data_IF_162911982952
#
_entry.id   IF_162911982952
#
_cell.length_a   1.000
_cell.length_b   1.000
_cell.length_c   1.000
_cell.angle_alpha   90.00
_cell.angle_beta   90.00
_cell.angle_gamma   90.00
#
_symmetry.space_group_name_H-M   'P 1'
#
loop_
_entity.id
_entity.type
_entity.pdbx_description
1 polymer ?
#
# COMPACT_ATOMS: atom_id res chain seq x y z
N UNK A 1 -2.07 -3.51 -15.57
CA UNK A 1 -2.50 -4.80 -15.65
C UNK A 1 -3.43 -5.28 -16.45
N UNK A 2 -3.63 -6.31 -16.74
CA UNK A 2 -4.63 -6.96 -17.48
C UNK A 2 -5.78 -7.44 -17.34
N UNK A 3 -5.53 -8.39 -15.86
CA UNK A 3 -7.19 -8.52 -15.28
C UNK A 3 -8.02 -6.95 -14.91
N UNK A 4 -7.38 -5.95 -14.26
CA UNK A 4 -7.59 -5.10 -14.26
C UNK A 4 -7.49 -3.43 -14.95
N UNK A 5 -7.67 -3.53 -16.10
CA UNK A 5 -7.90 -2.60 -16.89
C UNK A 5 -8.10 -1.17 -16.53
N UNK A 6 -9.29 -1.14 -16.07
CA UNK A 6 -9.34 0.20 -15.01
C UNK A 6 -9.00 0.89 -14.26
N UNK A 7 -7.84 0.27 -13.64
CA UNK A 7 -7.04 0.58 -12.66
C UNK A 7 -5.45 1.38 -13.77
N UNK A 8 -5.25 0.63 -14.70
CA UNK A 8 -4.27 1.62 -15.37
C UNK A 8 -5.32 2.67 -15.92
N UNK A 9 -6.28 2.88 -16.55
CA UNK A 9 -6.89 3.64 -17.02
C UNK A 9 -6.93 4.96 -16.28
N UNK A 10 -7.43 4.63 -14.87
CA UNK A 10 -8.01 5.62 -13.84
C UNK A 10 -6.78 6.43 -13.51
N UNK A 11 -5.45 5.04 -13.03
CA UNK A 11 -4.05 5.92 -12.70
C UNK A 11 -3.63 6.93 -14.01
N UNK A 12 -3.72 6.60 -14.79
CA UNK A 12 -3.15 7.78 -15.91
C UNK A 12 -4.03 8.80 -16.61
N UNK A 13 -5.06 8.53 -16.04
CA UNK A 13 -6.35 10.02 -16.15
C UNK A 13 -5.72 10.56 -14.94
N UNK A 14 -5.78 10.39 -13.90
CA UNK A 14 -5.55 10.99 -12.54
C UNK A 14 -3.80 11.85 -12.36
N UNK A 15 -2.88 10.84 -13.27
CA UNK A 15 -1.43 11.51 -13.59
C UNK A 15 -1.23 12.76 -14.36
N UNK A 16 -2.37 12.23 -15.29
CA UNK A 16 -2.73 13.35 -15.97
C UNK A 16 -3.20 15.16 -15.89
N UNK A 17 -4.18 14.64 -15.15
CA UNK A 17 -5.00 15.57 -14.13
C UNK A 17 -4.14 16.33 -13.07
N UNK A 18 -3.20 15.43 -12.55
CA UNK A 18 -2.08 16.22 -11.99
C UNK A 18 -0.91 16.73 -12.30
N UNK A 19 -0.27 16.41 -13.45
CA UNK A 19 0.57 17.24 -14.47
C UNK A 19 -0.31 18.66 -14.79
N UNK A 20 -1.81 18.59 -15.19
CA UNK A 20 -1.97 19.41 -16.17
C UNK A 20 -2.51 20.71 -14.83
N UNK A 21 -2.84 20.37 -13.75
CA UNK A 21 -3.46 21.02 -12.57
C UNK A 21 -2.22 21.03 -11.14
N UNK A 22 -0.70 21.56 -11.39
CA UNK A 22 -0.10 21.24 -10.39
C UNK A 22 -0.92 21.77 -9.14
N UNK A 23 -1.73 22.99 -8.88
CA UNK A 23 -2.21 23.65 -7.57
C UNK A 23 -3.20 22.38 -7.26
N UNK A 24 -3.79 21.53 -7.95
CA UNK A 24 -4.66 20.40 -7.37
C UNK A 24 -4.15 19.33 -6.49
N UNK A 25 -2.32 19.51 -6.61
CA UNK A 25 -1.25 18.65 -5.94
C UNK A 25 -1.21 19.34 -4.40
N UNK A 26 -0.88 20.40 -4.73
CA UNK A 26 -0.97 21.38 -3.08
C UNK A 26 -2.70 21.20 -2.43
N UNK A 27 -3.75 21.41 -2.82
CA UNK A 27 -4.87 21.02 -2.35
C UNK A 27 -5.12 19.54 -2.39
N UNK A 28 -4.64 18.47 -2.85
CA UNK A 28 -4.58 17.32 -1.43
C UNK A 28 -3.92 17.11 -1.02
N UNK A 29 -2.63 17.61 -0.95
CA UNK A 29 -1.96 17.74 0.54
C UNK A 29 -2.26 18.61 1.33
N UNK A 30 -2.85 19.56 0.64
CA UNK A 30 -3.49 20.20 2.40
C UNK A 30 -4.90 19.94 2.47
N UNK A 31 -5.39 18.89 2.49
CA UNK A 31 -7.06 18.57 2.19
C UNK A 31 -7.22 18.30 3.83
N UNK A 32 -6.04 17.64 4.26
CA UNK A 32 -6.41 17.30 5.64
C UNK A 32 -5.35 17.47 6.74
N UNK A 33 -4.70 18.48 6.35
CA UNK A 33 -3.61 19.01 7.61
C UNK A 33 -2.84 18.30 7.48
N UNK A 34 -2.44 17.65 6.87
CA UNK A 34 -1.23 16.81 6.84
C UNK A 34 -0.37 16.40 5.51
N UNK A 35 0.30 16.46 5.29
CA UNK A 35 1.17 15.79 3.89
C UNK A 35 0.80 14.37 3.23
N UNK A 36 0.03 14.38 2.25
CA UNK A 36 -0.12 13.13 1.29
C UNK A 36 0.67 12.39 0.26
N UNK A 37 1.63 11.56 0.51
CA UNK A 37 2.81 11.39 0.17
C UNK A 37 2.59 10.36 -1.54
N UNK A 38 1.02 10.58 -1.74
CA UNK A 38 1.00 9.41 -3.21
C UNK A 38 0.31 10.39 -4.41
N UNK A 39 1.33 11.58 -4.29
CA UNK A 39 1.04 12.15 -5.72
C UNK A 39 2.13 11.91 -6.47
N UNK A 40 1.51 11.55 -7.76
CA UNK A 40 2.84 11.13 -8.35
C UNK A 40 2.60 12.01 -9.97
N UNK A 41 2.19 12.45 -10.09
CA UNK A 41 1.77 13.26 -10.68
C UNK A 41 3.52 13.56 -12.02
N UNK A 42 4.27 13.71 -11.14
CA UNK A 42 5.83 13.62 -12.11
C UNK A 42 6.19 12.66 -12.70
N UNK A 43 5.43 11.54 -12.82
CA UNK A 43 5.56 10.42 -13.64
C UNK A 43 5.26 10.00 -15.37
N UNK A 44 5.32 11.65 -15.99
CA UNK A 44 5.44 11.69 -17.25
C UNK A 44 3.96 11.26 -17.71
N UNK A 45 2.80 11.38 -17.34
CA UNK A 45 1.85 11.46 -17.40
C UNK A 45 0.99 10.26 -17.35
N UNK A 46 1.30 9.35 -16.39
CA UNK A 46 0.64 8.32 -16.02
C UNK A 46 1.07 6.82 -17.20
N UNK A 47 2.25 7.08 -17.73
CA UNK A 47 2.21 5.24 -17.84
C UNK A 47 2.89 4.70 -17.66
N UNK A 48 2.54 3.56 -18.25
CA UNK A 48 2.61 2.29 -17.13
C UNK A 48 3.68 0.86 -18.30
N UNK A 49 4.80 0.42 -18.14
CA UNK A 49 5.35 -0.75 -18.63
C UNK A 49 4.40 -1.59 -18.99
N UNK A 50 4.28 -2.25 -20.17
CA UNK A 50 3.91 -3.20 -20.43
C UNK A 50 4.69 -4.87 -20.05
N UNK A 51 3.48 -5.91 -19.55
CA UNK A 51 4.60 -6.29 -19.24
C UNK A 51 5.41 -7.69 -19.75
N UNK A 52 5.43 -6.99 -21.04
CA UNK A 52 6.76 -8.02 -21.96
C UNK A 52 8.00 -6.91 -21.75
N UNK A 53 7.84 -5.43 -21.52
CA UNK A 53 8.88 -4.78 -21.15
C UNK A 53 9.33 -4.82 -20.20
N UNK A 54 8.50 -5.15 -18.72
CA UNK A 54 8.86 -6.02 -17.60
C UNK A 54 9.83 -6.84 -17.73
N UNK A 55 8.76 -7.92 -18.25
CA UNK A 55 9.79 -9.06 -18.44
C UNK A 55 11.10 -8.63 -18.90
N UNK A 56 11.29 -8.45 -19.75
CA UNK A 56 12.61 -8.15 -20.32
C UNK A 56 13.74 -7.38 -19.61
N UNK A 57 13.01 -6.57 -18.86
CA UNK A 57 14.26 -5.94 -17.54
C UNK A 57 14.35 -6.46 -16.47
N UNK A 58 13.54 -7.38 -16.20
CA UNK A 58 13.74 -8.87 -15.10
C UNK A 58 14.79 -9.90 -15.72
N UNK A 59 14.53 -10.04 -17.08
CA UNK A 59 15.77 -11.14 -17.73
C UNK A 59 17.04 -10.02 -17.48
N UNK A 60 16.85 -8.96 -17.43
CA UNK A 60 18.46 -7.99 -17.76
C UNK A 60 18.80 -8.19 -16.63
N UNK A 61 17.78 -7.97 -15.63
CA UNK A 61 18.32 -7.86 -13.82
C UNK A 61 18.98 -9.01 -13.56
N UNK A 62 18.32 -10.17 -13.83
CA UNK A 62 19.08 -11.59 -13.47
C UNK A 62 20.26 -12.19 -13.75
N UNK A 63 20.45 -11.46 -15.19
CA UNK A 63 21.58 -11.89 -16.25
C UNK A 63 22.99 -11.29 -15.61
N UNK A 64 22.54 -9.81 -14.51
CA UNK A 64 23.69 -9.74 -14.09
C UNK A 64 23.42 -9.53 -12.39
N UNK A 65 23.35 -11.13 -12.33
CA UNK A 65 22.96 -11.09 -10.83
C UNK A 65 22.47 -10.61 -9.64
N UNK A 66 21.53 -9.68 -10.51
CA UNK A 66 20.39 -8.59 -9.14
C UNK A 66 18.77 -9.73 -9.55
N UNK A 67 18.71 -10.08 -8.16
CA UNK A 67 17.64 -10.05 -7.85
C UNK A 67 16.64 -9.27 -7.72
N UNK A 68 15.50 -9.20 -8.00
CA UNK A 68 14.57 -8.36 -8.68
C UNK A 68 13.16 -8.79 -7.92
N UNK A 69 12.86 -7.84 -6.89
CA UNK A 69 11.74 -8.05 -5.57
C UNK A 69 10.78 -7.24 -6.27
N UNK A 70 9.59 -7.51 -6.72
CA UNK A 70 8.57 -6.48 -6.52
C UNK A 70 7.94 -6.11 -5.65
N UNK A 71 7.45 -4.53 -5.93
CA UNK A 71 6.63 -3.92 -4.73
C UNK A 71 5.13 -3.71 -5.08
N UNK A 72 4.17 -4.42 -4.45
CA UNK A 72 2.89 -4.21 -4.80
C UNK A 72 2.43 -3.26 -3.28
N UNK A 73 2.34 -2.16 -3.13
CA UNK A 73 1.98 -0.91 -2.11
C UNK A 73 0.16 -1.57 -1.73
N UNK A 74 0.42 -1.78 -0.49
CA UNK A 74 -0.98 -2.25 0.25
C UNK A 74 -1.21 -1.90 2.05
N UNK A 75 -2.36 -1.75 2.12
CA UNK A 75 -2.83 -0.72 2.79
C UNK A 75 -2.82 0.64 2.85
N UNK A 76 -1.25 1.50 2.85
CA UNK A 76 -1.30 2.52 2.50
C UNK A 76 -0.91 2.60 1.18
N UNK A 77 -0.53 4.19 0.45
CA UNK A 77 0.07 3.71 -1.24
C UNK A 77 -0.75 3.19 -1.85
N UNK A 78 -1.55 2.94 -1.66
CA UNK A 78 -3.11 2.37 -2.66
C UNK A 78 -3.78 3.00 -2.98
N UNK A 79 -3.48 4.36 -3.23
CA UNK A 79 -4.47 5.26 -4.47
C UNK A 79 -4.29 4.62 -6.20
N UNK A 80 -2.80 3.88 -6.81
CA UNK A 80 -3.33 3.44 -7.78
C UNK A 80 -4.55 2.57 -7.91
N UNK A 81 -5.07 2.04 -6.65
CA UNK A 81 -6.21 1.00 -6.69
C UNK A 81 -7.28 1.85 -6.49
N UNK A 82 -7.45 2.89 -4.90
CA UNK A 82 -8.44 3.68 -5.35
C UNK A 82 -9.19 4.67 -5.84
N UNK A 83 -8.26 4.87 -6.89
CA UNK A 83 -8.63 5.84 -7.96
C UNK A 83 -9.55 5.18 -8.67
N UNK A 84 -9.65 3.98 -9.30
CA UNK A 84 -10.65 3.31 -9.82
C UNK A 84 -11.87 2.56 -8.76
N UNK A 85 -11.23 2.15 -7.41
CA UNK A 85 -12.23 1.50 -6.55
C UNK A 85 -12.02 2.32 -5.26
N UNK A 86 -12.85 3.41 -5.25
CA UNK A 86 -13.17 4.58 -4.55
C UNK A 86 -13.95 4.03 -3.43
N UNK A 87 -15.18 3.29 -3.37
CA UNK A 87 -15.60 2.18 -2.74
C UNK A 87 -14.56 1.40 -1.62
N UNK A 88 -13.74 0.88 -1.85
CA UNK A 88 -12.78 0.30 -1.11
C UNK A 88 -11.56 1.29 0.22
N UNK A 89 -12.42 3.02 -0.15
CA UNK A 89 -10.87 3.37 0.57
C UNK A 89 -11.57 3.21 1.75
N UNK A 90 -10.55 3.41 2.90
CA UNK A 90 -10.93 3.84 4.79
C UNK A 90 -11.61 5.00 4.66
N UNK A 91 -11.83 6.09 3.95
CA UNK A 91 -12.30 7.31 3.78
C UNK A 91 -13.07 7.74 2.46
N UNK A 92 -14.48 6.88 2.58
CA UNK A 92 -14.87 7.31 1.69
C UNK A 92 -15.53 8.74 0.65
N UNK A 93 -14.99 9.40 1.55
CA UNK A 93 -15.52 11.02 1.11
C UNK A 93 -13.86 11.49 0.62
N UNK A 94 -13.16 10.64 0.65
CA UNK A 94 -11.86 11.35 -0.30
C UNK A 94 -11.76 11.12 -1.30
N UNK A 95 -11.79 12.17 -1.87
CA UNK A 95 -11.44 12.55 -3.64
C UNK A 95 -10.62 11.90 -4.00
N UNK A 96 -9.60 11.67 -3.13
CA UNK A 96 -7.93 11.15 -3.48
C UNK A 96 -7.74 9.85 -2.52
N UNK A 97 -8.32 9.15 -2.30
CA UNK A 97 -8.11 7.84 -1.70
C UNK A 97 -6.52 7.55 -1.13
N UNK A 98 -5.48 7.37 -0.43
CA UNK A 98 -4.92 6.34 -0.29
C UNK A 98 -4.44 5.13 0.27
N UNK A 99 -5.55 5.09 1.18
CA UNK A 99 -5.70 4.28 2.45
C UNK A 99 -7.22 3.00 1.84
N UNK A 100 -6.64 1.73 1.82
CA UNK A 100 -8.21 0.83 2.02
C UNK A 100 -8.38 0.53 2.61
N UNK A 101 -9.40 0.31 3.15
CA UNK A 101 -10.24 -0.43 4.21
C UNK A 101 -9.82 -1.70 4.49
N UNK A 102 -9.02 -2.22 5.78
CA UNK A 102 -8.62 -3.34 5.83
C UNK A 102 -9.82 -4.11 6.56
N UNK A 103 -10.92 -3.54 6.89
CA UNK A 103 -12.04 -4.19 7.03
C UNK A 103 -13.22 -4.71 6.26
N UNK A 104 -12.57 -4.10 5.40
CA UNK A 104 -13.49 -4.29 3.71
C UNK A 104 -12.96 -5.66 3.16
N UNK A 105 -13.49 -6.91 2.87
CA UNK A 105 -13.21 -7.97 2.37
C UNK A 105 -12.81 -8.13 1.09
N UNK A 106 -13.65 -7.35 0.09
CA UNK A 106 -13.89 -6.79 -1.39
C UNK A 106 -12.21 -6.04 -1.60
N UNK A 107 -11.12 -5.57 -0.62
CA UNK A 107 -10.49 -4.83 -0.63
C UNK A 107 -9.31 -6.13 -1.08
N UNK A 108 -9.07 -7.13 -0.40
CA UNK A 108 -8.44 -8.36 -0.48
C UNK A 108 -8.90 -9.14 -1.80
N UNK A 109 -9.79 -8.88 -1.98
CA UNK A 109 -10.25 -9.91 -2.95
C UNK A 109 -8.93 -8.83 -4.88
N UNK A 110 -9.74 -7.62 -4.61
CA UNK A 110 -8.57 -6.43 -5.89
C UNK A 110 -7.33 -6.96 -5.71
N UNK A 111 -6.63 -6.50 -4.41
CA UNK A 111 -5.51 -6.85 -3.80
C UNK A 111 -4.59 -7.85 -4.35
N UNK A 112 -5.44 -9.38 -4.17
CA UNK A 112 -4.98 -10.50 -4.36
C UNK A 112 -5.16 -10.60 -6.15
N UNK A 113 -5.86 -10.00 -6.40
CA UNK A 113 -5.80 -10.22 -8.11
C UNK A 113 -4.67 -9.70 -8.99
N UNK A 114 -4.22 -8.56 -7.90
CA UNK A 114 -3.23 -7.71 -8.48
C UNK A 114 -2.13 -8.49 -8.11
N UNK A 115 -1.89 -8.72 -7.20
CA UNK A 115 -0.68 -9.93 -6.64
C UNK A 115 -0.12 -11.22 -7.08
N UNK A 116 -1.65 -11.72 -7.77
CA UNK A 116 -1.38 -12.73 -9.11
C UNK A 116 -0.68 -12.28 -9.79
N UNK A 117 -1.38 -11.19 -10.77
CA UNK A 117 -0.69 -11.10 -12.02
C UNK A 117 0.76 -10.62 -11.85
N UNK A 118 1.03 -9.54 -10.83
CA UNK A 118 2.59 -9.64 -10.67
C UNK A 118 3.18 -10.57 -10.22
N UNK A 119 2.92 -11.65 -9.42
CA UNK A 119 3.55 -13.23 -9.22
C UNK A 119 3.92 -13.70 -10.50
N UNK A 120 2.41 -13.95 -11.68
CA UNK A 120 2.92 -13.90 -12.94
C UNK A 120 3.65 -13.56 -13.76
N UNK A 121 4.05 -12.63 -13.64
CA UNK A 121 5.21 -11.56 -14.50
C UNK A 121 6.49 -11.54 -13.80
N UNK A 122 6.71 -11.58 -12.11
CA UNK A 122 8.04 -11.48 -11.86
C UNK A 122 8.68 -13.04 -11.51
N UNK A 123 7.77 -14.01 -10.84
CA UNK A 123 8.15 -15.16 -10.38
C UNK A 123 8.98 -14.51 -8.75
N UNK A 124 8.73 -14.16 -8.51
CA UNK A 124 9.38 -13.42 -7.18
C UNK A 124 9.09 -14.56 -6.23
N UNK A 125 10.65 -14.29 -5.23
CA UNK A 125 10.61 -15.65 -4.18
C UNK A 125 10.21 -14.24 -2.83
N UNK A 126 10.65 -13.36 -2.81
CA UNK A 126 10.50 -12.00 -1.85
C UNK A 126 8.88 -11.46 -2.31
N UNK A 127 8.29 -10.62 -1.76
CA UNK A 127 7.23 -9.72 -2.55
C UNK A 127 7.30 -8.55 -1.61
N UNK A 128 7.88 -7.32 -1.22
CA UNK A 128 7.49 -6.11 -1.02
C UNK A 128 5.90 -6.09 -1.30
N UNK A 129 5.54 -5.36 0.33
CA UNK A 129 3.98 -4.54 0.22
C UNK A 129 3.67 -3.81 1.02
N UNK A 130 4.83 -3.02 0.66
CA UNK A 130 4.70 -1.01 1.12
C UNK A 130 4.32 -1.44 3.05
N UNK A 131 3.36 -0.76 3.56
CA UNK A 131 3.13 -0.64 4.74
C UNK A 131 3.65 0.64 5.73
N UNK A 132 4.22 1.28 4.86
CA UNK A 132 4.73 2.76 5.01
C UNK A 132 3.70 3.99 5.00
N UNK A 133 3.71 4.87 5.56
CA UNK A 133 3.33 5.97 5.49
C UNK A 133 1.77 6.28 5.78
N UNK A 134 1.04 5.29 7.11
CA UNK A 134 0.15 4.72 7.39
C UNK A 134 -1.12 6.11 7.88
N UNK A 135 -1.64 7.22 7.19
CA UNK A 135 -2.23 7.79 7.81
C UNK A 135 -3.43 8.07 8.28
N UNK A 136 -3.88 6.67 7.36
CA UNK A 136 -5.41 6.95 7.35
C UNK A 136 -6.44 5.56 7.86
N UNK A 137 -5.74 5.17 8.80
CA UNK A 137 -6.76 3.95 9.36
C UNK A 137 -7.78 3.92 10.70
N UNK A 138 -8.18 3.08 10.69
CA UNK A 138 -9.62 3.45 11.83
C UNK A 138 -10.96 4.67 11.54
N UNK A 139 -10.95 5.04 10.53
CA UNK A 139 -11.80 6.29 10.17
C UNK A 139 -12.83 5.61 9.74
N UNK A 140 -13.20 4.91 9.23
CA UNK A 140 -14.46 4.06 8.75
C UNK A 140 -15.37 3.76 9.49
N UNK A 141 -16.31 3.86 9.86
CA UNK A 141 -17.48 3.51 10.74
C UNK A 141 -17.44 1.88 11.40
N UNK A 142 -16.76 1.04 10.66
CA UNK A 142 -16.24 -0.30 10.68
C UNK A 142 -14.83 0.02 11.73
N UNK A 143 -13.81 0.59 11.37
CA UNK A 143 -12.77 0.32 11.75
C UNK A 143 -12.85 0.87 12.67
N UNK A 144 -12.98 2.32 12.91
CA UNK A 144 -12.82 3.29 14.22
C UNK A 144 -13.34 2.80 15.24
N UNK A 145 -13.97 1.35 15.18
CA UNK A 145 -14.44 0.90 16.96
C UNK A 145 -13.54 -0.43 17.07
N UNK A 146 -12.12 -0.76 16.19
CA UNK A 146 -11.11 -1.43 16.88
C UNK A 146 -10.08 -0.63 16.89
N UNK A 147 -8.76 -1.22 17.64
CA UNK A 147 -7.21 -1.01 17.85
C UNK A 147 -6.83 -0.89 16.42
N UNK A 148 -6.35 0.09 16.26
CA UNK A 148 -4.98 0.51 14.88
C UNK A 148 -3.92 -0.70 14.82
N UNK A 149 -3.17 -1.57 15.42
CA UNK A 149 -2.65 -1.91 16.02
C UNK A 149 -2.86 -3.86 15.03
N UNK A 150 -4.16 -4.01 15.87
CA UNK A 150 -4.85 -5.33 15.35
C UNK A 150 -5.00 -5.33 14.21
N UNK A 151 -5.87 -4.06 13.97
CA UNK A 151 -6.21 -4.18 12.04
C UNK A 151 -4.70 -4.33 11.17
N UNK A 152 -3.46 -3.23 11.62
CA UNK A 152 -2.20 -3.36 11.10
C UNK A 152 -1.26 -5.24 10.59
N UNK A 153 -2.20 -5.45 11.92
CA UNK A 153 -1.20 -6.74 12.00
C UNK A 153 -2.11 -8.10 11.85
N UNK A 154 -3.28 -7.64 11.21
CA UNK A 154 -4.74 -8.38 10.63
C UNK A 154 -4.06 -8.28 9.39
N UNK A 155 -3.58 -6.84 8.75
CA UNK A 155 -3.75 -7.16 7.12
C UNK A 155 -2.21 -7.50 6.51
N UNK A 156 -1.15 -7.85 7.74
CA UNK A 156 0.01 -8.03 7.50
C UNK A 156 0.00 -9.42 7.40
N UNK A 157 -1.24 -9.98 8.25
CA UNK A 157 -1.52 -11.50 8.27
C UNK A 157 -2.12 -11.94 7.12
N UNK A 158 -3.03 -11.39 7.04
CA UNK A 158 -3.72 -12.01 5.37
C UNK A 158 -2.99 -11.41 4.31
N UNK A 159 -2.26 -10.58 3.91
CA UNK A 159 -1.25 -10.61 2.74
C UNK A 159 0.33 -11.87 3.32
N UNK A 160 0.75 -11.91 4.20
CA UNK A 160 1.36 -12.75 4.67
C UNK A 160 1.09 -14.59 4.73
N UNK A 161 -0.32 -14.52 4.66
CA UNK A 161 -0.70 -16.04 4.55
C UNK A 161 -0.98 -16.39 3.13
N UNK A 162 -1.28 -15.29 2.09
CA UNK A 162 -1.61 -15.78 0.73
C UNK A 162 -0.29 -15.28 0.13
N UNK A 163 0.45 -14.74 0.33
CA UNK A 163 1.98 -15.10 -0.01
C UNK A 163 2.53 -16.62 0.39
N UNK A 164 2.46 -16.89 1.41
CA UNK A 164 3.23 -17.78 1.88
C UNK A 164 2.65 -19.46 1.30
N UNK A 165 1.24 -19.29 1.17
CA UNK A 165 0.57 -20.63 0.26
C UNK A 165 1.19 -20.58 -0.80
N UNK A 166 2.24 -19.45 -1.99
CA UNK A 166 2.80 -19.42 -3.20
C UNK A 166 3.85 -19.55 -2.62
N UNK A 167 4.75 -20.04 -1.72
CA UNK A 167 6.54 -20.56 -1.13
C UNK A 167 6.66 -18.91 -1.59
N UNK A 168 6.14 -17.55 -1.39
CA UNK A 168 6.95 -16.18 -1.28
C UNK A 168 6.89 -15.60 0.21
N UNK A 169 7.91 -14.59 0.28
CA UNK A 169 8.50 -14.56 1.54
C UNK A 169 7.72 -12.89 1.34
N UNK A 170 6.89 -12.72 2.68
CA UNK A 170 6.71 -11.34 2.54
C UNK A 170 7.73 -10.10 3.36
N UNK A 171 8.04 -9.04 1.93
CA UNK A 171 9.02 -7.81 3.00
C UNK A 171 8.14 -6.73 3.00
N UNK A 172 8.23 -5.98 4.14
CA UNK A 172 7.48 -4.71 4.54
C UNK A 172 8.15 -3.30 4.99
N UNK A 173 7.56 -2.73 5.05
CA UNK A 173 8.30 -1.47 6.01
C UNK A 173 7.88 -1.32 7.26
N UNK A 174 8.42 -1.65 7.94
CA UNK A 174 8.50 -1.80 9.74
C UNK A 174 8.27 -0.99 10.90
N UNK A 175 8.29 0.58 10.05
CA UNK A 175 8.29 1.96 10.61
C UNK A 175 7.18 2.07 11.43
N UNK A 176 5.87 1.69 10.83
CA UNK A 176 4.76 1.57 11.78
C UNK A 176 4.16 0.65 12.42
N UNK A 177 4.98 -0.73 12.83
CA UNK A 177 4.98 -1.46 13.98
C UNK A 177 5.55 -0.51 14.96
N UNK A 178 6.54 0.24 15.21
CA UNK A 178 7.55 0.79 16.24
C UNK A 178 7.12 1.47 16.89
N UNK A 179 6.96 0.75 18.16
CA UNK A 179 6.30 1.85 19.29
C UNK A 179 7.24 3.21 19.73
N UNK A 180 7.08 3.94 18.84
CA UNK A 180 8.58 4.90 19.33
C UNK A 180 7.77 6.32 19.92
N UNK A 181 7.82 6.61 20.53
CA UNK A 181 7.33 8.12 21.09
C UNK A 181 9.13 9.13 21.17
N UNK A 182 9.21 10.41 19.89
CA UNK A 182 10.23 11.19 20.22
C UNK A 182 10.05 11.66 21.47
N UNK A 183 11.20 12.50 21.61
CA UNK A 183 11.84 13.42 22.69
C UNK A 183 10.22 14.63 22.83
N UNK A 184 9.38 14.82 21.88
CA UNK A 184 8.61 15.61 21.60
C UNK A 184 6.80 15.28 22.04
N UNK A 185 6.94 13.90 22.55
CA UNK A 185 5.96 13.08 22.24
C UNK A 185 4.89 12.73 21.13
N UNK A 186 5.52 12.70 20.32
CA UNK A 186 5.16 12.18 19.06
C UNK A 186 5.38 11.23 18.75
N UNK A 187 4.75 9.94 18.28
CA UNK A 187 4.95 8.81 17.86
C UNK A 187 5.54 8.99 16.30
N UNK A 188 6.50 8.31 16.18
CA UNK A 188 7.30 7.94 15.08
C UNK A 188 6.50 7.05 14.04
N UNK A 189 5.56 5.84 14.56
CA UNK A 189 5.04 5.43 13.77
C UNK A 189 3.12 5.73 13.91
N UNK A 190 3.07 6.63 12.46
CA UNK A 190 1.99 7.00 12.29
C UNK A 190 0.35 6.56 12.47
N UNK A 191 0.33 5.24 13.14
CA UNK A 191 -0.97 5.15 13.55
C UNK A 191 -1.18 5.59 14.82
N UNK A 192 -0.31 6.12 15.28
CA UNK A 192 -0.31 6.87 16.70
C UNK A 192 -0.99 8.36 16.83
N UNK A 193 -1.25 8.92 15.93
CA UNK A 193 -1.86 10.17 15.10
C UNK A 193 -3.15 10.23 14.86
N UNK A 194 -3.59 9.36 14.27
CA UNK A 194 -5.38 8.95 13.42
C UNK A 194 -5.70 8.64 14.48
N UNK A 195 -5.57 7.48 15.53
CA UNK A 195 -6.42 6.67 16.36
C UNK A 195 -5.56 6.45 18.16
N UNK A 196 -6.30 6.54 18.84
CA UNK A 196 -5.63 6.66 20.36
C UNK A 196 -5.34 5.70 20.47
N UNK A 197 -4.78 4.62 19.75
CA UNK A 197 -4.43 3.60 19.77
C UNK A 197 -2.99 3.32 20.94
N UNK A 198 -3.24 2.73 21.90
CA UNK A 198 -2.05 2.62 22.85
C UNK A 198 -1.22 1.38 22.75
N UNK A 199 -1.55 0.86 21.89
CA UNK A 199 -0.58 -0.56 22.03
C UNK A 199 0.21 -0.89 20.65
N UNK A 200 1.11 -1.48 21.01
CA UNK A 200 2.49 -1.62 19.84
C UNK A 200 1.47 -2.46 18.88
N UNK A 201 2.00 -2.44 17.39
CA UNK A 201 1.58 -3.48 16.27
C UNK A 201 2.02 -4.77 16.42
N UNK A 202 3.22 -4.49 17.18
CA UNK A 202 4.15 -5.93 17.08
C UNK A 202 3.22 -6.89 18.47
N UNK A 203 3.05 -6.48 18.91
CA UNK A 203 2.27 -7.17 20.31
C UNK A 203 1.34 -8.37 19.37
N UNK A 204 0.39 -7.63 18.69
CA UNK A 204 -0.34 -8.85 17.42
C UNK A 204 0.22 -9.31 16.48
N UNK A 205 1.30 -8.97 15.86
CA UNK A 205 2.35 -10.54 14.98
C UNK A 205 2.00 -11.47 15.79
N UNK A 206 1.92 -12.60 15.03
CA UNK A 206 2.53 -13.85 15.16
C UNK A 206 3.69 -13.98 15.49
N UNK A 207 3.73 -14.66 16.20
CA UNK A 207 5.43 -15.10 17.25
C UNK A 207 6.12 -15.95 16.03
N UNK A 208 5.34 -16.41 15.24
CA UNK A 208 5.65 -17.56 14.22
C UNK A 208 6.45 -16.99 13.35
N UNK A 209 6.57 -15.19 12.99
CA UNK A 209 7.01 -14.85 11.88
C UNK A 209 8.59 -14.61 11.81
N UNK A 210 9.20 -15.28 11.68
CA UNK A 210 11.01 -15.13 11.56
C UNK A 210 11.27 -13.72 11.24
N UNK A 211 12.42 -13.27 11.70
CA UNK A 211 12.66 -11.95 11.06
C UNK A 211 13.76 -12.58 9.55
N UNK A 212 13.81 -11.73 8.31
CA UNK A 212 14.58 -12.08 7.61
C UNK A 212 15.97 -12.18 8.44
N UNK A 213 17.08 -13.67 8.26
CA UNK A 213 18.17 -13.23 8.88
C UNK A 213 18.52 -12.57 7.50
#
# INVERSE_FOLDING_TARGET
YKRHPEINESWESYCREMARYPERADEVQNMFGWVKNSIHFENGGGSWLTQDTVRELIAYCRARGMEVIPEVPSLSHADYLLNAHPELAERSYDPFPDTYCPSNPDSYKLLFDVMDEVIDVFQPRVMQVGHDEIYSICVCETCRKRDAGELLAEDLTKIHDYLAQRGIRLMYWSEKMLNHITSWGEGLGGAQRVCRCSRSTVDHIPATWTALD
#
